data_IF_786911027265
#
_entry.id   IF_786911027265
#
_cell.length_a   1.000
_cell.length_b   1.000
_cell.length_c   1.000
_cell.angle_alpha   90.00
_cell.angle_beta   90.00
_cell.angle_gamma   90.00
#
_symmetry.space_group_name_H-M   'P 1'
#
loop_
_entity.id
_entity.type
_entity.pdbx_description
1 polymer ?
#
# COMPACT_ATOMS: atom_id res chain seq x y z
N UNK A 1 17.18 10.86 -59.53
CA UNK A 1 16.09 9.92 -58.82
C UNK A 1 16.15 10.39 -57.64
N UNK A 2 15.62 11.34 -57.06
CA UNK A 2 15.52 11.27 -55.44
C UNK A 2 14.40 10.59 -54.97
N UNK A 3 14.71 9.63 -53.69
CA UNK A 3 14.03 9.09 -52.89
C UNK A 3 13.60 10.18 -51.88
N UNK A 4 12.66 10.14 -51.10
CA UNK A 4 12.19 11.21 -50.08
C UNK A 4 12.83 10.09 -48.98
N UNK A 5 12.67 9.81 -47.48
CA UNK A 5 12.53 9.48 -46.62
C UNK A 5 11.16 9.45 -45.89
N UNK A 6 10.45 8.29 -45.80
CA UNK A 6 9.09 8.55 -45.31
C UNK A 6 9.38 9.16 -44.00
N UNK A 7 8.15 10.00 -43.36
CA UNK A 7 8.05 10.52 -42.21
C UNK A 7 7.37 9.84 -41.54
N UNK A 8 8.13 8.81 -40.78
CA UNK A 8 7.80 8.05 -39.58
C UNK A 8 7.13 8.51 -38.10
N UNK A 9 6.20 8.89 -38.21
CA UNK A 9 6.11 10.00 -36.69
C UNK A 9 6.64 9.56 -35.31
N UNK A 10 8.01 10.25 -34.86
CA UNK A 10 7.84 10.34 -33.27
C UNK A 10 6.65 10.89 -32.64
N UNK A 11 5.83 9.74 -32.37
CA UNK A 11 4.53 9.95 -31.38
C UNK A 11 5.66 9.28 -30.38
N UNK A 12 6.35 10.77 -29.41
CA UNK A 12 6.69 10.68 -28.32
C UNK A 12 5.67 10.63 -27.22
N UNK A 13 6.00 8.94 -26.65
CA UNK A 13 4.99 8.97 -25.90
C UNK A 13 6.14 9.44 -24.72
N UNK A 14 5.34 9.99 -23.78
CA UNK A 14 5.55 10.95 -22.48
C UNK A 14 5.80 9.98 -21.51
N UNK A 15 6.14 8.80 -21.22
CA UNK A 15 6.30 7.95 -20.34
C UNK A 15 5.79 8.65 -19.04
N UNK A 16 5.27 9.22 -18.39
CA UNK A 16 4.76 9.45 -17.23
C UNK A 16 5.56 8.58 -16.27
N UNK A 17 6.54 9.04 -15.46
CA UNK A 17 6.78 8.39 -14.68
C UNK A 17 6.01 8.06 -13.66
N UNK A 18 4.82 7.42 -13.77
CA UNK A 18 4.49 6.40 -12.35
C UNK A 18 5.59 5.95 -11.68
N UNK A 19 5.94 6.25 -10.39
CA UNK A 19 6.65 5.17 -9.37
C UNK A 19 5.28 4.38 -9.11
N UNK A 20 5.50 3.08 -9.67
CA UNK A 20 4.60 2.18 -9.43
C UNK A 20 5.36 1.62 -7.54
N UNK A 21 4.25 1.87 -6.89
CA UNK A 21 4.44 1.56 -5.50
C UNK A 21 4.54 -0.37 -5.77
N UNK A 22 5.75 -0.91 -4.79
CA UNK A 22 5.44 -1.90 -3.95
C UNK A 22 4.57 -1.45 -3.47
N UNK A 23 3.65 -1.99 -3.64
CA UNK A 23 2.09 -1.47 -3.02
C UNK A 23 1.84 -1.41 -1.51
N UNK A 24 2.88 -1.17 -1.17
CA UNK A 24 3.19 -0.48 0.26
C UNK A 24 2.59 1.17 0.25
N UNK A 25 1.40 1.52 -0.15
CA UNK A 25 1.29 2.96 -0.27
C UNK A 25 1.93 4.28 -0.03
N UNK A 26 2.44 4.58 -1.38
CA UNK A 26 3.12 5.07 -1.97
C UNK A 26 2.30 5.99 -3.19
N UNK A 27 1.21 6.39 -2.97
CA UNK A 27 0.13 7.05 -3.84
C UNK A 27 0.52 8.32 -4.43
N UNK A 28 1.33 8.22 -5.18
CA UNK A 28 1.73 9.30 -5.77
C UNK A 28 0.65 9.67 -7.25
N UNK A 29 -0.20 10.47 -6.95
CA UNK A 29 -0.92 10.70 -7.96
C UNK A 29 -0.06 11.74 -8.89
N UNK A 30 -0.24 11.75 -10.17
CA UNK A 30 0.59 12.60 -11.30
C UNK A 30 -0.62 13.32 -12.19
N UNK A 31 -1.28 14.32 -11.68
CA UNK A 31 -2.21 14.83 -12.13
C UNK A 31 -2.10 15.15 -14.05
N UNK A 32 -2.85 14.46 -14.92
CA UNK A 32 -3.23 14.83 -16.14
C UNK A 32 -3.54 16.15 -16.44
N UNK A 33 -3.38 17.11 -16.85
CA UNK A 33 -3.65 18.11 -17.37
C UNK A 33 -3.59 17.64 -19.14
N UNK A 34 -5.19 17.66 -19.09
CA UNK A 34 -5.69 18.26 -20.43
C UNK A 34 -6.52 19.73 -20.85
N UNK A 35 -5.17 20.50 -21.64
CA UNK A 35 -6.02 21.61 -22.08
C UNK A 35 -6.82 21.51 -23.46
N UNK A 36 -8.09 21.56 -23.24
CA UNK A 36 -9.09 21.26 -24.56
C UNK A 36 -9.45 22.67 -24.72
N UNK A 37 -9.62 22.68 -25.76
CA UNK A 37 -10.26 24.36 -26.36
C UNK A 37 -11.88 24.02 -26.35
N UNK A 38 -12.46 25.32 -25.67
CA UNK A 38 -13.64 26.08 -25.53
C UNK A 38 -14.65 25.84 -27.10
N UNK A 39 -15.66 25.24 -26.89
CA UNK A 39 -16.78 25.66 -27.84
C UNK A 39 -18.30 25.11 -27.64
N UNK A 40 -19.00 26.58 -27.47
CA UNK A 40 -20.31 26.75 -27.15
C UNK A 40 -21.45 26.49 -28.71
N UNK A 41 -22.25 25.41 -27.98
CA UNK A 41 -23.33 25.84 -28.71
C UNK A 41 -24.44 25.66 -27.95
N UNK A 42 -25.83 26.19 -27.78
CA UNK A 42 -27.19 25.55 -27.41
C UNK A 42 -27.59 24.81 -27.98
N UNK A 43 -28.37 24.31 -27.20
CA UNK A 43 -29.76 23.78 -28.04
C UNK A 43 -30.53 21.80 -27.66
N UNK A 44 -31.76 22.54 -26.37
CA UNK A 44 -32.50 21.81 -26.70
C UNK A 44 -32.81 20.36 -25.99
N UNK A 45 -33.98 20.85 -24.94
CA UNK A 45 -34.98 19.70 -24.19
C UNK A 45 -35.71 18.40 -24.57
N UNK A 46 -35.54 17.56 -23.98
CA UNK A 46 -36.83 16.86 -24.34
C UNK A 46 -36.51 15.25 -23.19
N UNK A 47 -38.10 15.18 -22.87
CA UNK A 47 -37.51 14.41 -21.41
C UNK A 47 -38.01 12.53 -21.58
N UNK A 48 -37.15 12.26 -21.01
CA UNK A 48 -37.62 10.26 -20.76
C UNK A 48 -37.35 10.19 -19.36
N UNK A 49 -38.69 9.53 -19.48
CA UNK A 49 -38.61 9.37 -17.69
C UNK A 49 -37.71 8.30 -17.21
N UNK A 50 -37.37 8.25 -15.67
CA UNK A 50 -36.46 7.47 -15.25
C UNK A 50 -37.69 6.15 -14.17
N UNK A 51 -37.64 4.98 -14.47
CA UNK A 51 -37.81 3.90 -13.08
C UNK A 51 -37.44 4.32 -11.71
N UNK A 52 -38.03 4.72 -10.88
CA UNK A 52 -37.15 5.18 -9.45
C UNK A 52 -36.86 3.83 -8.58
N UNK A 53 -35.39 3.85 -8.49
CA UNK A 53 -35.11 2.88 -7.42
C UNK A 53 -35.17 3.50 -6.26
N UNK A 54 -35.74 2.39 -5.34
CA UNK A 54 -36.15 3.03 -3.73
C UNK A 54 -34.76 3.33 -3.52
N UNK A 55 -34.71 4.16 -2.74
CA UNK A 55 -33.52 4.62 -1.54
C UNK A 55 -33.76 3.72 -0.05
N UNK A 56 -33.50 2.62 -0.09
CA UNK A 56 -33.23 1.42 0.99
C UNK A 56 -32.57 2.51 2.06
N UNK A 57 -32.87 3.01 3.13
CA UNK A 57 -32.51 3.84 4.02
C UNK A 57 -31.37 2.21 4.66
N UNK A 58 -30.21 2.75 4.34
CA UNK A 58 -29.11 1.91 4.83
C UNK A 58 -29.17 1.81 6.70
N UNK A 59 -29.83 1.15 7.41
CA UNK A 59 -30.03 1.00 8.75
C UNK A 59 -28.57 0.73 9.34
N UNK A 60 -27.98 1.64 9.93
CA UNK A 60 -26.72 1.62 10.91
C UNK A 60 -26.79 0.39 11.77
N UNK A 61 -26.59 -1.21 11.30
CA UNK A 61 -26.81 -2.26 12.01
C UNK A 61 -25.09 -2.49 12.35
N UNK A 62 -25.31 -1.73 14.12
CA UNK A 62 -24.61 -1.93 14.97
C UNK A 62 -23.71 -3.66 15.02
N UNK A 63 -22.71 -4.07 14.00
CA UNK A 63 -22.31 -5.34 13.86
C UNK A 63 -21.16 -4.98 14.74
N UNK A 64 -21.34 -5.63 15.99
CA UNK A 64 -20.33 -5.97 17.26
C UNK A 64 -18.73 -6.54 16.41
N UNK A 65 -17.94 -5.44 16.49
CA UNK A 65 -16.95 -5.80 16.64
C UNK A 65 -15.90 -5.50 17.49
N UNK A 66 -15.17 -6.70 17.77
CA UNK A 66 -14.62 -6.61 18.98
C UNK A 66 -13.38 -5.96 18.69
N UNK A 67 -13.04 -5.42 19.87
CA UNK A 67 -11.49 -4.22 19.55
C UNK A 67 -10.44 -4.99 19.55
N UNK A 68 -9.74 -5.19 19.01
CA UNK A 68 -8.52 -5.99 18.40
C UNK A 68 -7.76 -6.18 20.30
N UNK A 69 -6.95 -6.94 20.33
CA UNK A 69 -6.34 -7.18 21.71
C UNK A 69 -6.07 -5.61 22.09
N UNK A 70 -6.21 -5.67 22.86
CA UNK A 70 -5.75 -4.20 23.44
C UNK A 70 -4.80 -4.28 23.95
N UNK A 71 -3.84 -3.23 23.29
CA UNK A 71 -2.54 -2.80 22.99
C UNK A 71 -2.90 -1.37 24.18
N UNK A 72 -2.55 -1.69 25.34
CA UNK A 72 -3.47 -0.47 26.07
C UNK A 72 -3.03 1.14 25.59
N UNK A 73 -3.73 1.89 25.25
CA UNK A 73 -3.23 3.48 25.01
C UNK A 73 -4.09 3.97 26.28
N UNK A 74 -2.78 4.34 27.21
CA UNK A 74 -2.91 4.75 28.12
C UNK A 74 -2.84 6.37 27.64
N UNK A 75 -4.23 7.15 27.61
CA UNK A 75 -4.32 8.89 27.59
C UNK A 75 -3.00 9.08 28.00
N UNK A 76 -2.23 9.92 27.57
CA UNK A 76 -1.68 11.00 27.87
C UNK A 76 -1.94 11.86 27.76
N UNK A 77 -2.85 12.81 28.48
CA UNK A 77 -3.14 14.29 28.51
C UNK A 77 -1.75 15.16 28.29
N UNK A 78 -1.77 16.01 27.52
CA UNK A 78 -0.96 16.60 26.73
C UNK A 78 0.50 16.15 26.42
N UNK A 79 0.80 15.36 25.86
CA UNK A 79 2.16 15.26 25.03
C UNK A 79 2.51 16.26 23.81
N UNK A 80 2.95 17.55 24.40
CA UNK A 80 4.17 18.12 23.10
C UNK A 80 5.19 16.58 22.80
N UNK A 81 5.22 16.81 21.90
CA UNK A 81 5.84 15.61 21.07
C UNK A 81 7.19 15.89 21.20
N UNK A 82 8.36 15.21 22.67
CA UNK A 82 9.48 15.22 22.34
C UNK A 82 9.89 13.58 21.90
N UNK A 83 10.65 13.72 20.98
CA UNK A 83 11.38 12.71 20.58
C UNK A 83 12.52 12.33 21.01
N UNK A 84 12.69 11.81 22.06
CA UNK A 84 13.96 11.24 22.29
C UNK A 84 14.38 10.03 21.54
N UNK A 85 15.48 10.32 20.44
CA UNK A 85 16.11 9.64 19.85
C UNK A 85 17.25 9.91 19.10
N UNK A 86 18.19 9.41 18.89
CA UNK A 86 18.87 9.70 17.85
C UNK A 86 18.73 10.42 16.69
N UNK A 87 18.37 11.66 16.44
CA UNK A 87 18.75 11.77 14.74
C UNK A 87 19.28 10.80 13.72
N UNK A 88 19.16 10.04 12.94
CA UNK A 88 19.78 9.64 11.78
C UNK A 88 20.40 11.19 11.39
N UNK A 89 21.78 10.79 10.82
CA UNK A 89 22.04 11.91 9.88
C UNK A 89 21.55 11.65 8.54
N UNK A 90 20.44 13.61 8.46
CA UNK A 90 20.24 13.65 7.05
C UNK A 90 20.37 13.69 5.83
N UNK A 91 21.90 13.40 5.60
CA UNK A 91 23.16 13.33 5.03
C UNK A 91 23.91 11.95 4.49
N UNK A 92 23.12 11.26 5.28
CA UNK A 92 22.97 9.68 4.71
C UNK A 92 22.17 9.50 3.45
N UNK A 93 22.33 10.31 2.59
CA UNK A 93 21.63 10.59 1.04
C UNK A 93 21.53 9.18 0.57
N UNK A 94 20.62 8.66 0.58
CA UNK A 94 20.22 7.75 -0.33
C UNK A 94 21.37 7.67 -2.04
N UNK A 95 22.64 6.78 -1.41
CA UNK A 95 23.64 6.55 -2.62
C UNK A 95 22.29 5.96 -4.18
N UNK A 96 22.21 6.24 -4.88
CA UNK A 96 20.86 6.58 -6.12
C UNK A 96 21.40 5.31 -6.69
N UNK A 97 22.26 4.63 -6.67
CA UNK A 97 23.21 3.28 -7.04
C UNK A 97 22.71 1.83 -6.12
N UNK A 98 22.69 2.42 -4.80
CA UNK A 98 22.32 0.81 -3.93
C UNK A 98 21.01 0.65 -3.46
N UNK A 99 21.07 -0.53 -3.54
CA UNK A 99 19.79 -1.28 -3.34
C UNK A 99 19.39 -1.78 -2.00
N UNK A 100 20.46 -1.60 -1.20
CA UNK A 100 20.16 -2.24 0.28
C UNK A 100 20.83 -3.71 0.57
N UNK A 101 21.26 -4.06 1.71
CA UNK A 101 21.41 -5.27 1.85
C UNK A 101 20.50 -6.37 1.32
N UNK A 102 20.56 -7.26 0.82
CA UNK A 102 19.51 -8.31 0.82
C UNK A 102 20.11 -9.40 1.09
N UNK A 103 19.16 -9.96 1.89
CA UNK A 103 18.87 -11.50 2.02
C UNK A 103 19.07 -12.89 1.29
N UNK A 104 19.68 -13.67 0.98
CA UNK A 104 18.84 -14.46 -0.18
C UNK A 104 17.68 -15.12 0.24
N UNK A 105 16.79 -15.07 -0.80
CA UNK A 105 16.08 -15.73 -0.57
C UNK A 105 15.80 -17.40 -0.90
N UNK A 106 15.32 -18.03 0.03
CA UNK A 106 15.21 -19.89 0.27
C UNK A 106 14.03 -20.13 0.63
N UNK A 107 13.32 -20.76 -0.17
CA UNK A 107 11.69 -21.18 0.94
C UNK A 107 11.94 -22.39 1.78
N UNK A 108 12.66 -22.60 2.13
CA UNK A 108 13.23 -23.27 3.24
C UNK A 108 13.37 -22.91 4.24
N UNK A 109 13.56 -21.28 4.12
CA UNK A 109 13.52 -20.11 5.63
C UNK A 109 12.37 -20.03 6.29
N UNK A 110 11.08 -20.39 5.40
CA UNK A 110 9.67 -19.81 5.68
C UNK A 110 8.67 -20.52 6.73
N UNK A 111 8.02 -19.86 7.08
CA UNK A 111 7.39 -20.73 7.99
C UNK A 111 5.40 -20.40 7.66
N UNK A 112 4.32 -21.24 8.29
CA UNK A 112 3.08 -20.53 8.24
C UNK A 112 2.79 -18.90 8.32
N UNK A 113 2.16 -18.38 8.15
CA UNK A 113 2.36 -16.65 7.97
C UNK A 113 1.13 -16.30 8.89
N UNK A 114 -0.11 -17.39 9.59
CA UNK A 114 -0.42 -17.17 10.03
C UNK A 114 0.07 -17.88 11.91
N UNK A 115 1.16 -17.87 11.95
CA UNK A 115 2.23 -18.10 13.05
C UNK A 115 2.40 -16.31 14.07
N UNK A 116 2.01 -15.35 12.94
CA UNK A 116 2.26 -14.04 13.35
C UNK A 116 3.22 -13.77 14.13
N UNK A 117 4.27 -13.78 14.19
CA UNK A 117 5.58 -13.84 15.04
C UNK A 117 6.27 -12.18 14.82
N UNK A 118 5.63 -11.74 14.17
CA UNK A 118 6.65 -9.96 14.18
C UNK A 118 5.19 -9.17 14.55
N UNK A 119 5.79 -8.75 15.71
CA UNK A 119 5.17 -7.73 16.54
C UNK A 119 4.96 -6.42 15.62
N UNK A 120 5.59 -6.05 14.88
CA UNK A 120 5.52 -4.45 14.05
C UNK A 120 5.21 -4.54 12.45
N UNK A 121 4.29 -5.79 12.08
CA UNK A 121 3.88 -5.76 11.30
C UNK A 121 2.63 -7.21 11.33
N UNK A 122 1.68 -7.13 11.95
CA UNK A 122 0.65 -8.21 12.22
C UNK A 122 0.52 -9.07 11.02
N UNK A 123 0.32 -10.44 11.19
CA UNK A 123 -0.33 -11.49 10.06
C UNK A 123 -1.54 -11.62 10.24
N UNK A 124 -2.16 -11.57 11.21
CA UNK A 124 -3.59 -12.38 11.74
C UNK A 124 -4.63 -11.94 11.18
N UNK A 125 -5.31 -12.96 10.54
CA UNK A 125 -6.29 -12.79 9.59
C UNK A 125 -7.30 -12.26 10.20
N UNK A 126 -7.99 -11.24 10.18
CA UNK A 126 -9.17 -10.28 10.29
C UNK A 126 -8.85 -8.70 11.11
N UNK A 127 -7.21 -8.58 11.00
CA UNK A 127 -6.95 -7.46 11.81
C UNK A 127 -7.21 -6.28 10.59
N UNK A 128 -7.92 -5.16 10.67
CA UNK A 128 -7.91 -4.16 10.19
C UNK A 128 -7.70 -2.73 10.52
N UNK A 129 -7.03 -1.87 9.18
CA UNK A 129 -6.59 -0.99 10.13
C UNK A 129 -7.36 0.49 9.44
N UNK A 130 -7.63 1.01 9.97
CA UNK A 130 -8.37 2.60 9.34
C UNK A 130 -7.49 3.77 9.53
N UNK A 131 -6.59 4.35 8.17
CA UNK A 131 -5.98 5.51 8.36
C UNK A 131 -6.62 6.53 7.40
N UNK A 132 -6.36 7.86 7.96
CA UNK A 132 -6.95 8.74 7.74
C UNK A 132 -5.90 10.40 7.18
N UNK A 133 -5.98 10.54 6.26
CA UNK A 133 -4.68 12.27 6.22
C UNK A 133 -5.48 12.67 4.70
N UNK A 134 -4.26 13.59 4.04
CA UNK A 134 -4.74 14.00 2.98
C UNK A 134 -3.78 13.25 1.84
N UNK A 135 -4.39 13.60 0.52
CA UNK A 135 -3.89 13.87 -0.73
C UNK A 135 -4.22 15.07 -2.20
N UNK A 136 -2.82 14.55 -2.65
CA UNK A 136 -3.52 15.95 -4.05
C UNK A 136 -4.08 14.99 -5.36
N UNK A 137 -4.93 15.21 -5.45
CA UNK A 137 -5.91 15.57 -6.82
C UNK A 137 -6.14 16.87 -7.19
N UNK A 138 -4.91 16.78 -8.50
CA UNK A 138 -5.07 17.72 -9.47
C UNK A 138 -3.92 18.86 -9.12
N UNK A 139 -5.01 19.61 -8.58
CA UNK A 139 -4.24 21.17 -7.69
C UNK A 139 -4.62 20.92 -6.18
N UNK A 140 -5.61 20.24 -5.80
CA UNK A 140 -6.11 20.25 -4.53
C UNK A 140 -5.93 19.47 -3.62
N UNK A 141 -5.82 19.76 -2.31
CA UNK A 141 -5.44 18.80 -0.89
C UNK A 141 -7.04 17.89 -1.16
N UNK A 142 -7.04 17.10 -0.86
CA UNK A 142 -8.32 16.28 -0.83
C UNK A 142 -8.35 15.53 0.92
N UNK A 143 -9.22 14.74 1.72
CA UNK A 143 -8.77 13.86 2.17
C UNK A 143 -8.53 12.32 1.33
N UNK A 144 -8.00 12.16 2.16
CA UNK A 144 -7.63 10.98 1.65
C UNK A 144 -7.70 9.51 2.66
N UNK A 145 -8.61 8.42 2.83
CA UNK A 145 -8.77 7.26 3.78
C UNK A 145 -8.12 5.69 3.35
N UNK A 146 -7.67 5.15 4.00
CA UNK A 146 -6.84 4.15 3.56
C UNK A 146 -7.42 2.43 4.04
N UNK A 147 -7.82 1.90 4.10
CA UNK A 147 -8.62 0.47 4.63
C UNK A 147 -7.61 -0.30 4.61
N UNK A 148 -6.52 -0.92 5.26
CA UNK A 148 -6.20 -2.44 5.48
C UNK A 148 -6.70 -3.35 6.09
N UNK A 149 -7.11 -4.37 5.39
CA UNK A 149 -7.33 -5.92 5.90
C UNK A 149 -6.29 -6.78 5.76
N UNK A 150 -5.91 -7.29 6.78
CA UNK A 150 -5.27 -8.68 6.80
C UNK A 150 -6.84 -9.37 6.27
N UNK A 151 -6.71 -10.32 5.37
CA UNK A 151 -7.32 -11.50 4.94
C UNK A 151 -6.78 -12.85 5.53
N UNK A 152 -7.82 -13.63 5.48
CA UNK A 152 -7.29 -14.88 5.24
C UNK A 152 -6.92 -15.82 3.63
N UNK A 153 -7.62 -15.05 3.12
CA UNK A 153 -6.62 -15.26 1.43
C UNK A 153 -5.42 -15.80 1.13
N UNK A 154 -5.03 -16.78 0.99
CA UNK A 154 -3.60 -17.49 0.83
C UNK A 154 -3.22 -18.12 -0.71
N UNK A 155 -2.03 -17.94 -0.90
CA UNK A 155 -1.45 -18.79 -2.07
C UNK A 155 0.22 -18.79 -2.07
N UNK A 156 0.54 -20.18 -2.90
CA UNK A 156 2.07 -20.28 -2.81
C UNK A 156 2.59 -19.40 -4.11
N UNK A 157 3.83 -19.16 -3.38
CA UNK A 157 4.22 -18.00 -4.65
C UNK A 157 5.96 -18.48 -4.42
N UNK A 158 6.63 -18.48 -5.39
CA UNK A 158 8.01 -19.53 -5.63
C UNK A 158 8.51 -20.14 -4.65
N UNK A 159 7.35 -21.78 -3.99
CA UNK A 159 7.62 -22.61 -3.41
C UNK A 159 6.94 -21.83 -1.61
N UNK A 160 6.55 -20.55 -1.40
CA UNK A 160 6.25 -20.29 0.05
C UNK A 160 4.91 -19.89 0.22
N UNK A 161 4.32 -20.31 1.03
CA UNK A 161 2.99 -20.09 1.62
C UNK A 161 2.93 -18.57 1.81
N UNK A 162 1.93 -17.59 1.06
CA UNK A 162 1.86 -16.29 1.72
C UNK A 162 0.42 -16.19 2.18
N UNK A 163 0.07 -14.95 2.69
CA UNK A 163 -1.49 -14.04 3.02
C UNK A 163 -1.73 -13.06 2.28
N UNK A 164 -3.04 -12.84 2.08
CA UNK A 164 -2.99 -11.36 1.24
C UNK A 164 -3.26 -10.84 2.20
N UNK A 165 -3.05 -9.67 1.71
CA UNK A 165 -3.32 -8.28 2.40
C UNK A 165 -4.20 -7.44 1.63
N UNK A 166 -5.34 -7.10 1.81
CA UNK A 166 -6.20 -6.22 1.08
C UNK A 166 -5.91 -4.24 1.64
N UNK A 167 -5.84 -3.39 0.48
CA UNK A 167 -5.32 -1.81 0.58
C UNK A 167 -6.64 -1.48 -0.05
N UNK A 168 -7.70 -0.73 0.66
CA UNK A 168 -8.68 0.09 0.03
C UNK A 168 -8.80 1.23 0.00
N UNK A 169 -8.29 2.12 -0.63
CA UNK A 169 -8.15 3.83 -0.84
C UNK A 169 -9.48 4.70 -1.55
N UNK A 170 -9.67 5.71 -0.43
CA UNK A 170 -10.64 6.98 -1.31
C UNK A 170 -9.91 8.18 -0.96
N UNK A 171 -10.36 8.95 -2.24
CA UNK A 171 -9.88 10.33 -2.36
C UNK A 171 -11.63 11.26 -2.02
N UNK A 172 -11.73 11.50 -0.88
CA UNK A 172 -13.00 12.38 -0.70
C UNK A 172 -14.19 11.77 -0.77
N UNK A 173 -13.80 10.30 -0.58
CA UNK A 173 -14.61 9.17 -0.34
C UNK A 173 -15.54 8.27 -1.57
N UNK A 174 -14.39 9.15 -2.60
CA UNK A 174 -14.76 7.62 -4.16
C UNK A 174 -13.79 6.95 -3.65
N UNK A 175 -13.86 5.84 -4.30
CA UNK A 175 -12.85 4.77 -4.14
C UNK A 175 -11.44 5.22 -5.15
N UNK A 176 -10.49 5.27 -4.99
CA UNK A 176 -9.17 5.82 -6.28
C UNK A 176 -8.12 4.59 -6.41
N UNK A 177 -8.18 3.36 -5.56
CA UNK A 177 -6.82 2.36 -5.60
C UNK A 177 -8.18 1.56 -4.93
N UNK A 178 -7.49 -0.17 -5.44
CA UNK A 178 -7.62 -1.24 -4.23
C UNK A 178 -6.28 -1.89 -5.05
N UNK A 179 -5.84 -2.33 -3.51
CA UNK A 179 -4.63 -3.65 -4.42
C UNK A 179 -4.80 -4.62 -3.16
N UNK A 180 -4.08 -5.89 -3.51
CA UNK A 180 -3.49 -6.92 -2.93
C UNK A 180 -1.86 -7.05 -2.55
N UNK A 181 -1.46 -6.97 -1.78
CA UNK A 181 0.09 -7.91 -1.06
C UNK A 181 -0.05 -9.24 -0.57
N UNK A 182 0.84 -10.17 -1.10
CA UNK A 182 0.90 -11.36 -0.72
C UNK A 182 2.10 -11.33 0.26
N UNK A 183 1.79 -11.51 1.17
CA UNK A 183 3.01 -11.18 2.93
C UNK A 183 3.58 -12.83 3.33
N UNK A 184 4.83 -12.95 3.20
CA UNK A 184 5.19 -14.44 4.03
C UNK A 184 6.00 -14.19 5.42
N UNK A 185 5.87 -14.74 6.28
CA UNK A 185 6.83 -15.16 7.67
C UNK A 185 7.94 -15.92 7.07
N UNK A 186 9.20 -15.69 8.01
CA UNK A 186 10.54 -16.35 7.73
C UNK A 186 10.52 -17.31 9.47
N UNK A 187 11.63 -17.85 9.42
CA UNK A 187 12.06 -18.21 10.59
C UNK A 187 12.29 -17.15 11.82
N UNK A 188 12.87 -16.41 10.95
CA UNK A 188 13.58 -15.26 11.96
C UNK A 188 12.28 -14.02 12.32
N UNK A 189 11.09 -14.18 12.13
CA UNK A 189 10.08 -13.39 12.02
C UNK A 189 10.09 -12.10 11.46
N UNK A 190 11.29 -12.45 10.26
CA UNK A 190 10.31 -11.24 9.08
C UNK A 190 9.37 -11.52 8.28
N UNK A 191 8.91 -10.39 8.44
CA UNK A 191 7.53 -10.32 6.90
C UNK A 191 7.92 -9.85 5.82
N UNK A 192 7.89 -10.67 4.63
CA UNK A 192 8.77 -10.17 3.37
C UNK A 192 7.37 -10.46 2.27
N UNK A 193 7.64 -9.41 0.88
CA UNK A 193 6.54 -9.58 0.46
C UNK A 193 6.92 -10.12 -0.73
N UNK A 194 6.03 -10.53 -1.24
CA UNK A 194 6.48 -12.04 -2.78
C UNK A 194 5.30 -11.40 -3.73
N UNK A 195 4.54 -10.41 -3.66
CA UNK A 195 3.80 -10.30 -4.89
C UNK A 195 3.22 -9.17 -4.44
N UNK A 196 2.28 -8.73 -5.90
CA UNK A 196 1.40 -7.36 -5.14
C UNK A 196 0.16 -7.24 -6.51
N UNK A 197 -0.33 -6.89 -6.38
CA UNK A 197 -1.24 -6.51 -7.71
C UNK A 197 -2.46 -4.71 -7.11
N UNK A 198 -2.44 -3.84 -7.87
CA UNK A 198 -3.36 -3.03 -7.49
C UNK A 198 -3.85 -2.38 -8.93
N UNK A 199 -4.70 -1.56 -9.17
CA UNK A 199 -5.75 -0.91 -9.81
C UNK A 199 -6.21 0.38 -9.23
N UNK A 200 -6.21 1.06 -10.02
CA UNK A 200 -6.58 2.35 -10.19
C UNK A 200 -7.98 2.26 -10.11
N UNK A 201 -8.64 3.79 -9.61
CA UNK A 201 -10.24 3.65 -10.19
C UNK A 201 -10.54 5.32 -10.79
N UNK A 202 -11.25 5.64 -11.68
CA UNK A 202 -11.37 7.44 -11.22
C UNK A 202 -13.13 7.09 -11.68
N UNK A 203 -14.08 8.38 -11.16
CA UNK A 203 -15.52 8.37 -11.12
C UNK A 203 -16.30 6.78 -10.70
N UNK A 204 -15.55 5.82 -9.76
CA UNK A 204 -15.93 4.58 -9.94
C UNK A 204 -15.49 3.71 -10.70
N UNK A 205 -14.67 4.10 -11.90
CA UNK A 205 -14.68 2.94 -12.73
C UNK A 205 -12.98 2.64 -13.12
N UNK A 206 -13.03 1.01 -13.09
CA UNK A 206 -11.45 0.94 -13.00
C UNK A 206 -10.57 1.39 -14.44
N UNK A 207 -9.48 2.22 -14.43
CA UNK A 207 -8.69 2.69 -15.15
C UNK A 207 -7.34 2.50 -15.50
N UNK A 208 -6.79 1.73 -14.97
CA UNK A 208 -5.40 1.19 -15.57
C UNK A 208 -4.57 -0.55 -13.72
N UNK A 209 -4.12 -0.42 -14.10
CA UNK A 209 -2.93 -1.48 -13.61
C UNK A 209 -1.99 -1.07 -12.93
N UNK A 210 -2.04 -0.62 -11.81
CA UNK A 210 -0.56 -0.01 -11.35
C UNK A 210 0.50 -0.59 -10.86
N UNK A 211 0.35 -1.68 -10.33
CA UNK A 211 1.18 -2.65 -10.27
C UNK A 211 1.15 -4.31 -10.10
N UNK A 212 1.90 -4.71 -10.66
CA UNK A 212 1.50 -6.76 -10.84
C UNK A 212 2.50 -7.33 -11.09
N UNK A 213 3.15 -8.16 -9.87
CA UNK A 213 4.01 -9.29 -9.96
C UNK A 213 3.60 -10.61 -8.84
N UNK A 214 3.98 -11.91 -9.68
CA UNK A 214 3.80 -12.58 -8.31
C UNK A 214 5.51 -13.22 -8.39
N UNK A 215 6.28 -13.26 -7.59
CA UNK A 215 7.41 -13.93 -7.13
C UNK A 215 8.38 -13.64 -8.37
N UNK A 216 9.60 -14.23 -8.21
CA UNK A 216 10.88 -13.89 -9.34
C UNK A 216 10.69 -14.30 -10.12
N UNK A 217 9.73 -15.18 -10.66
CA UNK A 217 9.36 -15.72 -11.89
C UNK A 217 8.18 -14.80 -12.70
N UNK A 218 8.32 -13.62 -12.48
CA UNK A 218 6.96 -12.57 -12.95
C UNK A 218 8.19 -11.06 -12.91
N UNK A 219 9.26 -11.28 -12.01
CA UNK A 219 10.48 -10.23 -12.52
C UNK A 219 10.60 -9.24 -11.01
N UNK A 220 10.10 -10.18 -10.26
CA UNK A 220 10.11 -9.11 -8.85
C UNK A 220 11.40 -9.54 -8.23
N UNK A 221 12.10 -8.95 -7.43
CA UNK A 221 12.60 -8.96 -6.27
C UNK A 221 12.62 -9.22 -5.13
N UNK A 222 12.37 -10.27 -4.64
CA UNK A 222 11.47 -10.64 -3.11
C UNK A 222 12.82 -9.27 -1.99
N UNK A 223 12.16 -9.27 -1.17
CA UNK A 223 12.70 -8.39 0.25
C UNK A 223 11.82 -8.87 1.47
N UNK A 224 12.38 -7.90 2.21
CA UNK A 224 11.81 -8.07 2.90
C UNK A 224 11.04 -6.47 3.76
N UNK A 225 9.74 -6.58 4.22
CA UNK A 225 8.93 -5.64 4.28
C UNK A 225 8.60 -4.77 5.67
N UNK A 226 9.35 -5.89 6.42
CA UNK A 226 9.56 -5.75 7.88
C UNK A 226 10.14 -6.57 8.21
N UNK A 227 11.38 -6.04 8.79
CA UNK A 227 12.82 -7.13 9.77
C UNK A 227 11.66 -7.05 11.06
N UNK A 228 11.74 -7.79 11.86
CA UNK A 228 11.18 -8.47 12.99
C UNK A 228 12.17 -7.87 13.97
N UNK A 229 13.62 -7.77 13.79
CA UNK A 229 14.65 -7.28 14.77
C UNK A 229 15.20 -6.14 13.92
N UNK A 230 15.23 -4.69 14.67
CA UNK A 230 15.55 -3.38 14.33
C UNK A 230 16.02 -2.55 15.15
N UNK A 231 17.20 -2.51 14.87
CA UNK A 231 18.05 -1.48 15.91
C UNK A 231 18.70 -0.09 15.47
N UNK A 232 19.63 0.95 16.15
CA UNK A 232 19.45 2.03 15.22
C UNK A 232 21.36 1.53 14.40
N UNK A 233 21.54 0.18 14.68
CA UNK A 233 22.51 0.51 14.01
C UNK A 233 22.63 -0.35 12.73
N UNK A 234 21.28 -1.36 12.17
CA UNK A 234 20.94 -1.96 11.32
C UNK A 234 20.96 -1.48 10.00
N UNK A 235 21.70 -2.29 9.30
CA UNK A 235 21.78 -1.38 7.94
C UNK A 235 20.98 -1.43 7.17
N UNK A 236 20.61 -0.31 6.14
CA UNK A 236 19.80 -0.24 5.18
C UNK A 236 18.94 -1.49 4.32
N UNK A 237 18.22 -1.89 4.22
CA UNK A 237 17.46 -2.94 3.53
C UNK A 237 16.87 -3.11 2.37
N UNK A 238 16.74 -3.93 1.77
CA UNK A 238 16.01 -4.28 0.32
C UNK A 238 14.36 -4.83 1.02
N UNK A 239 13.53 -4.00 0.72
CA UNK A 239 12.01 -4.10 0.72
C UNK A 239 11.58 -4.75 -0.54
N UNK A 240 11.51 -4.62 -1.71
CA UNK A 240 11.77 -5.71 -2.52
C UNK A 240 11.41 -4.65 -3.75
N UNK A 241 11.33 -5.17 -4.94
CA UNK A 241 10.86 -4.62 -6.62
C UNK A 241 10.09 -5.11 -6.94
N UNK A 242 9.45 -4.17 -7.87
CA UNK A 242 8.48 -4.65 -8.60
C UNK A 242 9.24 -4.62 -10.10
N UNK A 243 8.51 -5.33 -11.10
CA UNK A 243 9.37 -5.39 -12.77
C UNK A 243 9.45 -3.95 -13.03
N UNK A 244 10.14 -3.42 -13.43
CA UNK A 244 10.46 -1.69 -14.23
C UNK A 244 10.14 -0.98 -13.54
N UNK A 245 10.17 -1.42 -11.89
CA UNK A 245 10.53 -0.50 -11.04
C UNK A 245 11.84 -0.21 -10.54
N UNK A 246 11.94 1.05 -9.69
CA UNK A 246 13.40 1.28 -8.83
C UNK A 246 13.33 0.32 -7.64
N UNK A 247 14.36 -0.18 -6.81
CA UNK A 247 14.14 -0.50 -5.48
C UNK A 247 13.83 -0.23 -4.55
N UNK A 248 12.83 -0.63 -3.42
CA UNK A 248 12.26 -0.32 -2.44
C UNK A 248 13.33 -0.35 -1.55
N UNK A 249 13.19 0.57 -0.23
CA UNK A 249 14.17 0.46 0.55
C UNK A 249 13.48 0.95 1.95
N UNK A 250 14.06 0.23 2.98
CA UNK A 250 13.86 0.60 4.67
C UNK A 250 15.52 1.00 5.40
N UNK A 251 15.37 1.87 5.62
CA UNK A 251 16.65 2.74 6.65
C UNK A 251 15.86 3.32 7.89
N UNK A 252 16.47 2.55 8.95
CA UNK A 252 16.02 2.67 10.93
C UNK A 252 16.18 4.21 10.55
N UNK A 253 15.48 4.86 11.23
CA UNK A 253 15.52 6.45 12.00
C UNK A 253 15.71 6.49 13.46
N UNK A 254 14.87 5.77 13.89
CA UNK A 254 14.42 6.24 15.72
C UNK A 254 14.17 4.58 15.91
N UNK A 255 14.74 4.38 17.10
CA UNK A 255 13.97 2.94 18.07
C UNK A 255 13.64 3.06 18.89
N UNK A 256 12.27 2.55 19.48
CA UNK A 256 12.33 2.77 21.11
C UNK A 256 11.33 4.16 21.68
N UNK A 257 10.46 5.00 20.57
CA UNK A 257 10.25 6.41 21.38
C UNK A 257 9.09 5.99 21.68
N UNK A 258 8.21 7.05 21.90
CA UNK A 258 6.52 7.21 22.21
C UNK A 258 6.20 8.11 20.87
N UNK A 259 4.92 7.84 20.46
CA UNK A 259 4.28 8.52 19.83
C UNK A 259 2.85 8.45 19.66
N UNK A 260 2.54 9.61 19.07
CA UNK A 260 1.04 9.51 19.29
C UNK A 260 0.35 10.15 17.95
N UNK A 261 -0.96 9.59 17.62
CA UNK A 261 -1.82 9.46 16.14
C UNK A 261 -3.30 9.43 16.77
N UNK A 262 -3.75 10.19 15.65
CA UNK A 262 -5.43 10.06 16.29
C UNK A 262 -6.28 9.59 16.61
N UNK A 263 -5.62 8.13 16.83
CA UNK A 263 -6.04 6.79 17.43
C UNK A 263 -5.58 6.46 19.25
N UNK A 264 -4.43 7.05 19.25
CA UNK A 264 -3.60 6.82 20.57
C UNK A 264 -2.02 6.83 20.68
N UNK A 265 -1.86 6.51 21.76
CA UNK A 265 -0.12 7.17 22.04
C UNK A 265 0.45 5.48 22.21
N UNK A 266 1.61 5.03 21.71
CA UNK A 266 2.42 3.97 21.51
C UNK A 266 3.45 4.14 22.16
N UNK A 267 4.04 3.37 22.85
CA UNK A 267 5.45 3.33 23.42
C UNK A 267 6.25 2.18 22.00
N UNK A 268 7.46 2.23 22.57
CA UNK A 268 8.82 0.96 22.03
C UNK A 268 8.40 1.56 20.50
N UNK A 269 8.07 2.89 19.78
CA UNK A 269 7.85 2.85 17.96
C UNK A 269 8.53 3.07 17.63
N UNK A 270 9.14 2.10 16.61
CA UNK A 270 10.09 2.26 15.34
C UNK A 270 9.74 3.43 14.11
N UNK A 271 10.50 4.18 14.18
CA UNK A 271 10.50 4.82 12.73
C UNK A 271 11.56 4.39 11.55
N UNK A 272 11.20 4.20 10.43
CA UNK A 272 11.64 3.40 9.35
C UNK A 272 11.42 4.80 8.33
N UNK A 273 12.83 5.32 7.77
CA UNK A 273 12.65 6.24 6.17
C UNK A 273 12.41 5.05 5.46
N UNK A 274 11.30 4.71 4.44
CA UNK A 274 11.19 3.99 3.28
C UNK A 274 11.12 5.20 2.07
N UNK A 275 11.36 4.49 0.74
CA UNK A 275 11.23 4.88 -0.48
C UNK A 275 12.12 3.99 -1.65
N UNK A 276 12.42 5.01 -2.49
CA UNK A 276 12.57 3.90 -3.82
C UNK A 276 14.19 4.85 -4.38
N UNK A 277 14.68 3.66 -4.40
CA UNK A 277 16.18 4.22 -5.13
C UNK A 277 16.34 5.40 -5.50
N UNK A 278 16.94 6.35 -5.21
CA UNK A 278 17.07 7.52 -6.20
C UNK A 278 16.05 8.33 -6.39
N UNK A 279 14.61 8.03 -5.77
CA UNK A 279 13.77 8.59 -5.96
C UNK A 279 13.68 9.87 -4.94
N UNK A 280 12.75 11.21 -5.12
CA UNK A 280 12.35 12.29 -3.66
C UNK A 280 11.63 11.77 -3.16
N UNK A 281 10.91 10.40 -3.32
CA UNK A 281 9.28 10.72 -2.82
C UNK A 281 9.74 9.79 -1.66
N UNK A 282 10.72 9.90 -0.65
CA UNK A 282 10.88 8.96 0.51
C UNK A 282 10.01 9.54 1.51
N UNK A 283 9.77 9.01 2.72
CA UNK A 283 8.97 8.72 4.02
C UNK A 283 9.26 8.04 4.89
N UNK A 284 9.13 8.94 6.58
CA UNK A 284 9.23 8.14 7.00
C UNK A 284 8.09 7.57 7.79
N UNK A 285 7.80 6.13 8.31
CA UNK A 285 6.75 5.32 8.01
C UNK A 285 7.04 4.86 10.04
N UNK A 286 6.03 5.22 11.31
CA UNK A 286 6.03 4.55 12.12
C UNK A 286 5.15 3.74 12.39
N UNK A 287 5.78 2.69 13.09
CA UNK A 287 5.76 1.23 13.22
C UNK A 287 5.48 1.31 14.87
N UNK A 288 4.21 0.93 15.34
CA UNK A 288 3.83 0.48 16.73
C UNK A 288 3.88 -1.32 17.32
N UNK A 289 4.32 -1.15 18.20
CA UNK A 289 4.13 -3.11 18.40
C UNK A 289 2.73 -3.42 18.63
N UNK A 290 2.97 -4.74 18.02
CA UNK A 290 1.23 -5.17 17.97
C UNK A 290 0.03 -4.44 17.20
N UNK A 291 0.74 -3.78 16.29
CA UNK A 291 -0.08 -2.83 15.49
C UNK A 291 0.86 -2.55 13.94
N UNK A 292 1.65 -1.97 13.58
CA UNK A 292 2.38 -2.19 12.77
C UNK A 292 2.27 -0.37 12.25
N UNK A 293 2.16 -0.20 11.04
CA UNK A 293 1.93 1.55 10.61
C UNK A 293 1.12 2.17 11.16
N UNK A 294 1.21 3.37 11.70
CA UNK A 294 0.60 4.14 12.60
C UNK A 294 0.51 5.71 12.30
N UNK A 295 1.63 5.47 11.16
CA UNK A 295 1.53 7.04 10.91
C UNK A 295 2.64 7.13 9.22
N UNK A 296 2.30 7.94 8.42
CA UNK A 296 3.22 8.71 7.21
C UNK A 296 3.30 9.98 7.22
N UNK A 297 4.80 10.31 6.93
CA UNK A 297 5.09 11.63 7.07
C UNK A 297 6.28 12.02 5.51
N UNK A 298 5.67 12.45 4.61
CA UNK A 298 7.00 12.45 3.96
C UNK A 298 8.16 13.37 4.04
N UNK A 299 9.24 13.28 3.68
CA UNK A 299 10.60 13.72 4.22
C UNK A 299 10.40 14.94 3.45
N UNK A 300 9.82 15.30 2.02
CA UNK A 300 9.46 16.54 1.28
C UNK A 300 8.13 16.93 1.31
N UNK A 301 7.55 17.73 1.85
CA UNK A 301 6.35 18.18 2.02
C UNK A 301 6.19 19.22 0.38
N UNK A 302 7.17 19.30 -0.41
CA UNK A 302 6.95 20.28 -1.37
C UNK A 302 5.99 19.22 -2.65
N UNK A 303 6.46 18.07 -2.07
CA UNK A 303 6.17 16.90 -3.36
C UNK A 303 4.74 16.31 -3.20
N UNK A 304 3.52 16.91 -2.44
CA UNK A 304 2.10 17.00 -2.18
C UNK A 304 2.19 15.22 -2.06
N UNK A 305 2.85 14.22 -1.33
CA UNK A 305 2.51 12.85 -1.31
C UNK A 305 1.51 12.66 -0.42
N UNK A 306 1.09 11.52 -0.34
CA UNK A 306 0.26 11.12 0.83
C UNK A 306 0.88 10.87 2.17
N UNK A 307 -0.17 11.38 2.86
CA UNK A 307 -0.03 11.37 4.71
C UNK A 307 -1.25 10.88 4.86
N UNK A 308 -1.34 10.22 5.84
CA UNK A 308 -2.17 9.23 7.04
C UNK A 308 -1.55 8.93 8.14
N UNK A 309 -2.76 9.05 9.13
CA UNK A 309 -2.21 8.69 10.49
C UNK A 309 -3.46 7.44 11.00
N UNK A 310 -3.11 6.60 11.65
CA UNK A 310 -4.03 5.69 12.18
C UNK A 310 -5.24 6.31 12.89
N UNK A 311 -6.73 6.06 12.48
CA UNK A 311 -7.42 6.48 13.36
C UNK A 311 -8.37 5.39 13.65
N UNK A 312 -8.48 4.38 13.60
CA UNK A 312 -9.26 3.09 13.51
C UNK A 312 -8.01 1.50 13.75
N UNK A 313 -8.16 0.79 14.58
CA UNK A 313 -7.68 -0.59 14.71
C UNK A 313 -8.39 -1.60 15.57
N UNK A 314 -9.06 -2.58 14.56
CA UNK A 314 -9.89 -3.37 15.05
C UNK A 314 -9.95 -4.54 14.60
N UNK A 315 -10.60 -5.80 15.00
CA UNK A 315 -10.75 -7.18 14.57
C UNK A 315 -12.16 -7.44 14.06
N UNK A 316 -12.04 -7.71 12.71
CA UNK A 316 -13.84 -7.80 12.02
C UNK A 316 -14.02 -9.00 12.57
N UNK A 317 -15.64 -8.78 12.30
CA UNK A 317 -16.50 -10.40 12.70
C UNK A 317 -16.42 -11.51 11.47
N UNK A 318 -15.92 -12.68 11.02
CA UNK A 318 -16.44 -13.77 10.31
C UNK A 318 -16.94 -13.84 8.90
N UNK A 319 -17.70 -12.39 9.67
CA UNK A 319 -18.61 -11.92 8.05
C UNK A 319 -17.97 -11.15 7.89
N UNK A 320 -17.81 -9.86 8.30
CA UNK A 320 -16.83 -9.16 7.79
C UNK A 320 -15.19 -9.49 7.18
N UNK A 321 -14.71 -10.67 7.67
CA UNK A 321 -13.33 -11.20 7.29
C UNK A 321 -13.50 -11.97 6.05
N UNK A 322 -14.81 -12.75 5.85
CA UNK A 322 -15.43 -12.90 4.54
C UNK A 322 -15.44 -12.00 3.33
N UNK A 323 -16.37 -11.03 3.35
CA UNK A 323 -15.95 -9.66 2.89
C UNK A 323 -14.68 -9.45 2.34
N UNK A 324 -14.06 -8.98 2.94
CA UNK A 324 -12.79 -8.50 2.11
C UNK A 324 -12.12 -9.68 2.04
N UNK A 325 -12.26 -10.59 2.27
CA UNK A 325 -11.63 -11.60 1.22
C UNK A 325 -12.06 -11.93 0.02
N UNK A 326 -13.34 -11.97 -0.10
CA UNK A 326 -14.03 -12.01 -1.41
C UNK A 326 -13.75 -10.97 -2.12
N UNK A 327 -13.27 -9.80 -1.76
CA UNK A 327 -12.84 -8.43 -2.36
C UNK A 327 -11.63 -9.04 -3.21
N UNK A 328 -10.70 -9.86 -2.25
CA UNK A 328 -8.85 -9.70 -2.84
C UNK A 328 -9.68 -10.99 -3.77
N UNK A 329 -10.48 -12.12 -3.89
CA UNK A 329 -10.74 -13.12 -4.59
C UNK A 329 -10.82 -12.87 -5.94
N UNK A 330 -12.21 -11.20 -6.07
CA UNK A 330 -12.35 -11.22 -7.13
C UNK A 330 -11.42 -9.83 -7.93
N UNK A 331 -10.51 -9.25 -6.94
CA UNK A 331 -9.22 -8.69 -7.55
C UNK A 331 -8.74 -9.57 -8.39
N UNK A 332 -8.45 -10.02 -7.64
CA UNK A 332 -7.29 -11.63 -8.13
C UNK A 332 -7.85 -11.83 -9.82
N UNK A 333 -9.11 -12.32 -9.85
CA UNK A 333 -9.98 -12.51 -10.91
C UNK A 333 -9.94 -11.56 -11.84
N UNK A 334 -10.20 -10.38 -11.40
CA UNK A 334 -10.17 -9.36 -12.72
C UNK A 334 -8.46 -8.89 -13.09
N UNK A 335 -7.29 -9.58 -12.23
CA UNK A 335 -6.44 -9.66 -12.55
C UNK A 335 -5.88 -10.72 -13.73
N UNK A 336 -6.43 -11.62 -13.42
CA UNK A 336 -6.31 -12.68 -14.46
C UNK A 336 -6.65 -12.45 -16.03
N UNK A 337 -7.28 -11.13 -16.06
CA UNK A 337 -7.86 -10.78 -17.30
C UNK A 337 -7.21 -9.40 -18.02
N UNK A 338 -6.77 -8.47 -17.01
CA UNK A 338 -5.81 -7.37 -17.25
C UNK A 338 -4.76 -7.74 -16.77
N UNK A 339 -4.02 -8.02 -15.71
CA UNK A 339 -2.86 -8.56 -15.87
C UNK A 339 -2.07 -10.14 -16.38
N UNK A 340 -2.33 -10.51 -17.89
CA UNK A 340 -2.64 -12.14 -17.98
C UNK A 340 -1.11 -12.59 -17.83
N UNK A 341 -0.02 -11.90 -18.12
CA UNK A 341 1.19 -12.33 -18.62
C UNK A 341 1.52 -12.82 -16.61
N UNK A 342 0.90 -12.43 -15.78
CA UNK A 342 1.66 -12.28 -14.65
C UNK A 342 0.13 -12.94 -13.87
N UNK A 343 -1.04 -13.06 -13.89
CA UNK A 343 -2.14 -13.82 -13.29
C UNK A 343 -2.62 -14.88 -13.96
N UNK A 344 -2.67 -14.86 -15.56
CA UNK A 344 -3.18 -15.77 -16.57
C UNK A 344 -3.47 -17.09 -16.26
N UNK A 345 -1.76 -17.72 -15.78
CA UNK A 345 -1.67 -18.99 -15.80
C UNK A 345 -1.62 -19.04 -14.31
N UNK A 346 -1.26 -18.41 -13.09
CA UNK A 346 -0.97 -18.59 -11.76
C UNK A 346 -2.14 -19.66 -11.22
N UNK A 347 -1.72 -20.39 -10.50
CA UNK A 347 -3.18 -20.90 -9.83
C UNK A 347 -3.64 -19.96 -8.63
N UNK A 348 -5.33 -20.12 -8.64
CA UNK A 348 -6.18 -19.59 -7.94
C UNK A 348 -5.27 -19.11 -6.37
N UNK A 349 -5.53 -18.48 -5.72
CA UNK A 349 -5.43 -17.90 -3.97
C UNK A 349 -6.41 -19.04 -3.60
N UNK A 350 -6.76 -19.43 -2.19
CA UNK A 350 -7.73 -19.82 -1.35
C UNK A 350 -7.72 -19.46 -0.12
N UNK A 351 -8.83 -19.45 0.55
CA UNK A 351 -8.95 -19.33 1.85
C UNK A 351 -8.59 -20.49 2.53
N UNK A 352 -8.19 -19.88 3.85
CA UNK A 352 -7.97 -20.50 5.09
C UNK A 352 -8.97 -21.46 5.47
N UNK A 353 -9.18 -22.51 6.26
CA UNK A 353 -10.37 -23.62 6.37
C UNK A 353 -10.26 -23.23 7.97
#
# INVERSE_FOLDING_TARGET
>A
MHGRPSEASRRRRIRRLFVGALALLIVGCSAASTTGPDRSTAGRQGPSSRPGVASGGAGAGTTGSTPAPSVDPTPIADASMTIHGTKPDPKRSLDPNWEGTSIPFDPANFVDPTLDTNRFHPLKPGLQWVRAGTTEVGSRVVPHEIITTMTDVTRVIDGVKTIAMLDESTDSGEVSQVGMDYMALDKDGNVWILGGYTEDYQGGAYTNTDSAYLGSETGGVLGILAPAHVDANTPRWLIGKAPDEKASVGTPVEVGGTYCVAYGCFKDVRVVQEGNVGAPDNENKYYAPGVGVIDNVPLDASLHQDTFQLTNFLALSPEGLAEASKTVMDLEAHARTVARDVFGSAPPSTRLH
#
